data_IF_944711163194
#
_entry.id   IF_944711163194
#
_cell.length_a   1.000
_cell.length_b   1.000
_cell.length_c   1.000
_cell.angle_alpha   90.00
_cell.angle_beta   90.00
_cell.angle_gamma   90.00
#
_symmetry.space_group_name_H-M   'P 1'
#
loop_
_entity.id
_entity.type
_entity.pdbx_description
1 polymer ?
#
# COMPACT_ATOMS: atom_id res chain seq x y z
N UNK A 1 9.70 30.47 -7.77
CA UNK A 1 9.26 28.89 -8.30
C UNK A 1 9.54 28.20 -6.63
N UNK A 2 8.58 27.44 -6.27
CA UNK A 2 8.63 26.38 -4.96
C UNK A 2 8.96 24.96 -5.81
N UNK A 3 10.26 24.91 -5.56
CA UNK A 3 11.18 23.46 -5.99
C UNK A 3 10.42 22.38 -5.04
N UNK A 4 9.71 21.82 -5.39
CA UNK A 4 9.16 20.29 -4.82
C UNK A 4 10.61 19.48 -5.11
N UNK A 5 10.22 19.00 -3.24
CA UNK A 5 11.45 18.20 -3.44
C UNK A 5 11.32 16.87 -3.64
N UNK A 6 10.28 16.47 -4.11
CA UNK A 6 9.46 15.08 -4.64
C UNK A 6 8.92 15.54 -6.36
N UNK A 7 9.39 14.14 -6.91
CA UNK A 7 8.88 14.05 -8.43
C UNK A 7 7.83 13.57 -8.38
N UNK A 8 6.75 13.21 -8.26
CA UNK A 8 6.06 12.14 -8.95
C UNK A 8 6.35 11.45 -10.19
N UNK A 9 7.42 11.12 -10.62
CA UNK A 9 7.67 10.38 -11.88
C UNK A 9 8.00 8.86 -11.63
N UNK A 10 6.86 8.21 -12.29
CA UNK A 10 6.76 6.66 -11.89
C UNK A 10 7.33 6.32 -13.31
N UNK A 11 8.51 5.06 -13.39
CA UNK A 11 8.36 4.45 -14.56
C UNK A 11 8.18 3.03 -14.64
N UNK A 12 7.63 2.48 -13.65
CA UNK A 12 7.42 0.78 -13.29
C UNK A 12 6.58 0.93 -12.71
N UNK A 13 5.28 -0.41 -12.81
CA UNK A 13 4.48 -0.63 -11.78
C UNK A 13 4.69 -2.18 -11.54
N UNK A 14 4.10 -2.44 -10.75
CA UNK A 14 4.17 -4.32 -9.91
C UNK A 14 2.75 -4.01 -10.16
N UNK A 15 1.80 -5.90 -10.75
CA UNK A 15 0.54 -5.92 -10.29
C UNK A 15 0.61 -7.44 -10.34
N UNK A 16 -0.37 -8.42 -10.14
CA UNK A 16 -0.10 -9.22 -9.70
C UNK A 16 -1.65 -9.79 -10.69
N UNK A 17 -1.91 -11.18 -11.47
CA UNK A 17 -2.76 -11.30 -11.72
C UNK A 17 -4.25 -11.84 -11.24
N UNK A 18 -5.48 -11.72 -11.09
CA UNK A 18 -6.28 -11.86 -10.16
C UNK A 18 -6.16 -13.61 -10.19
N UNK A 19 -6.39 -14.30 -8.76
CA UNK A 19 -6.56 -15.58 -8.96
C UNK A 19 -8.03 -16.14 -8.97
N UNK A 20 -8.24 -16.91 -9.17
CA UNK A 20 -10.06 -17.62 -8.97
C UNK A 20 -10.17 -17.73 -7.22
N UNK A 21 -9.49 -18.16 -6.71
CA UNK A 21 -8.99 -18.42 -5.38
C UNK A 21 -9.74 -16.87 -4.60
N UNK A 22 -9.35 -15.47 -5.32
CA UNK A 22 -9.91 -14.02 -4.96
C UNK A 22 -11.21 -14.13 -4.59
N UNK A 23 -11.92 -15.51 -4.54
CA UNK A 23 -13.59 -15.09 -3.80
C UNK A 23 -13.59 -15.96 -2.41
N UNK A 24 -12.37 -16.53 -2.01
CA UNK A 24 -12.57 -16.81 -0.71
C UNK A 24 -11.57 -15.98 0.55
N UNK A 25 -10.71 -14.94 -0.11
CA UNK A 25 -10.07 -14.04 0.65
C UNK A 25 -10.48 -13.41 1.50
N UNK A 26 -9.84 -13.36 2.79
CA UNK A 26 -10.23 -12.85 3.94
C UNK A 26 -10.57 -11.56 4.15
N UNK A 27 -10.27 -10.55 2.89
CA UNK A 27 -11.01 -9.38 3.00
C UNK A 27 -12.37 -9.40 2.20
N UNK A 28 -12.60 -10.10 1.31
CA UNK A 28 -13.84 -10.47 0.54
C UNK A 28 -14.94 -11.05 2.36
N UNK A 29 -14.15 -11.57 2.77
CA UNK A 29 -15.23 -12.47 4.25
C UNK A 29 -15.38 -11.13 5.45
N UNK A 30 -14.58 -10.10 5.56
CA UNK A 30 -14.81 -9.59 5.99
C UNK A 30 -15.67 -7.79 5.40
N UNK A 31 -15.55 -7.41 4.15
CA UNK A 31 -16.14 -6.34 4.31
C UNK A 31 -16.95 -6.40 2.95
N UNK A 32 -16.63 -7.30 2.14
CA UNK A 32 -17.59 -7.11 0.92
C UNK A 32 -19.03 -8.75 1.04
N UNK A 33 -19.98 -8.05 1.39
CA UNK A 33 -21.27 -8.67 1.14
C UNK A 33 -21.78 -9.72 0.17
N UNK A 34 -21.11 -9.51 -1.03
CA UNK A 34 -21.59 -10.13 -2.36
C UNK A 34 -20.48 -10.74 -3.09
N UNK A 35 -20.72 -11.93 -3.70
CA UNK A 35 -19.87 -12.94 -4.51
C UNK A 35 -19.37 -12.08 -5.55
N UNK A 36 -17.58 -11.99 -5.36
CA UNK A 36 -17.41 -11.96 -6.23
C UNK A 36 -17.37 -12.24 -7.97
N UNK A 37 -17.24 -11.54 -8.74
CA UNK A 37 -17.78 -12.51 -9.99
C UNK A 37 -16.05 -12.23 -10.33
N UNK A 38 -15.21 -13.69 -10.39
CA UNK A 38 -13.95 -13.38 -11.25
C UNK A 38 -13.60 -12.83 -12.47
N UNK A 39 -15.14 -13.29 -13.06
CA UNK A 39 -13.93 -12.82 -14.67
C UNK A 39 -14.71 -11.32 -14.89
N UNK A 40 -15.60 -10.89 -14.24
CA UNK A 40 -15.59 -9.19 -13.77
C UNK A 40 -14.46 -8.76 -13.32
N UNK A 41 -13.92 -9.33 -12.24
CA UNK A 41 -12.85 -8.77 -12.07
C UNK A 41 -11.30 -8.80 -12.43
N UNK A 42 -10.84 -9.65 -13.65
CA UNK A 42 -10.37 -10.25 -13.98
C UNK A 42 -10.20 -9.25 -15.36
N UNK A 43 -11.40 -8.71 -16.08
CA UNK A 43 -11.35 -7.41 -17.18
C UNK A 43 -10.91 -6.32 -16.48
N UNK A 44 -12.02 -5.81 -15.12
CA UNK A 44 -11.22 -4.56 -14.87
C UNK A 44 -10.02 -4.77 -14.60
N UNK A 45 -9.07 -5.71 -13.73
CA UNK A 45 -7.87 -5.65 -13.76
C UNK A 45 -7.23 -5.93 -15.42
N UNK A 46 -7.29 -6.13 -16.04
CA UNK A 46 -6.80 -5.98 -17.33
C UNK A 46 -6.86 -4.83 -17.81
N UNK A 47 -7.98 -3.95 -17.76
CA UNK A 47 -8.66 -2.08 -18.05
C UNK A 47 -7.66 -1.67 -17.18
N UNK A 48 -7.72 -1.56 -15.94
CA UNK A 48 -6.45 -1.30 -14.87
C UNK A 48 -4.84 -1.21 -15.27
N UNK A 49 -3.86 -2.46 -15.49
CA UNK A 49 -3.05 -2.73 -16.32
C UNK A 49 -3.25 -1.44 -17.52
N UNK A 50 -4.03 -1.82 -18.71
CA UNK A 50 -4.03 -1.17 -20.09
C UNK A 50 -3.71 -0.01 -19.65
N UNK A 51 -4.30 0.90 -18.84
CA UNK A 51 -4.36 2.43 -18.50
C UNK A 51 -2.95 2.86 -18.07
N UNK A 52 -2.19 1.98 -17.27
CA UNK A 52 -0.86 2.13 -16.62
C UNK A 52 0.05 1.67 -17.32
N UNK A 53 -0.01 0.84 -18.37
CA UNK A 53 1.00 0.72 -20.01
C UNK A 53 0.50 2.09 -21.00
N UNK A 54 -0.71 2.62 -20.93
CA UNK A 54 -1.03 3.29 -22.25
C UNK A 54 -0.30 4.78 -21.18
N UNK A 55 -0.13 5.03 -19.70
CA UNK A 55 0.80 6.30 -18.94
C UNK A 55 2.09 5.82 -19.08
N UNK A 56 2.51 4.76 -20.30
CA UNK A 56 4.24 4.70 -20.40
C UNK A 56 4.94 4.02 -19.51
N UNK A 57 4.24 3.31 -18.40
CA UNK A 57 4.82 2.23 -17.65
C UNK A 57 5.13 1.37 -17.73
N UNK A 58 6.42 0.70 -17.35
CA UNK A 58 6.70 -0.61 -17.24
C UNK A 58 5.87 -1.27 -16.23
N UNK A 59 5.25 -2.08 -16.98
CA UNK A 59 4.46 -2.96 -15.99
C UNK A 59 4.83 -4.64 -16.26
N UNK A 60 5.43 -5.05 -14.78
CA UNK A 60 5.62 -5.69 -14.48
C UNK A 60 4.15 -7.18 -13.85
N UNK A 61 4.03 -7.58 -14.71
CA UNK A 61 2.84 -8.40 -14.53
C UNK A 61 3.09 -10.02 -14.20
N UNK A 62 2.96 -10.07 -12.75
CA UNK A 62 3.27 -11.37 -12.24
C UNK A 62 1.91 -12.42 -12.27
N UNK A 63 2.28 -13.78 -12.26
CA UNK A 63 1.24 -14.67 -12.50
C UNK A 63 0.55 -14.70 -11.63
N UNK A 64 -1.08 -15.39 -11.38
CA UNK A 64 -1.32 -15.31 -10.49
C UNK A 64 -1.53 -17.11 -9.41
N UNK A 65 -1.54 -16.94 -8.29
CA UNK A 65 -1.01 -18.02 -7.29
C UNK A 65 -2.34 -18.11 -6.14
N UNK A 66 -2.79 -19.58 -6.86
CA UNK A 66 -4.42 -19.90 -6.19
C UNK A 66 -3.86 -19.46 -4.84
N UNK A 67 -2.78 -20.38 -4.28
CA UNK A 67 -2.43 -20.31 -2.86
C UNK A 67 -2.26 -19.07 -2.14
N UNK A 68 -2.65 -18.14 -2.64
CA UNK A 68 -2.31 -16.40 -2.37
C UNK A 68 -3.76 -16.07 -3.00
N UNK A 69 -4.62 -15.52 -2.27
CA UNK A 69 -6.16 -15.50 -2.66
C UNK A 69 -6.36 -13.81 -2.45
N UNK A 70 -5.33 -13.51 -1.92
CA UNK A 70 -5.22 -11.83 -1.43
C UNK A 70 -3.79 -11.38 -2.26
N UNK A 71 -2.85 -11.96 -3.51
CA UNK A 71 -2.16 -12.08 -4.24
C UNK A 71 -2.36 -10.65 -5.29
N UNK A 72 -2.85 -10.48 -5.92
CA UNK A 72 -3.84 -9.51 -6.30
C UNK A 72 -3.13 -7.76 -6.03
N UNK A 73 -3.15 -8.23 -4.39
CA UNK A 73 -3.20 -6.88 -3.66
C UNK A 73 -1.63 -6.92 -3.14
N UNK A 74 -1.15 -6.68 -4.03
CA UNK A 74 0.80 -5.82 -4.07
C UNK A 74 0.99 -4.57 -3.39
N UNK A 75 0.23 -3.88 -2.97
CA UNK A 75 0.25 -2.51 -2.38
C UNK A 75 0.91 -3.30 -0.85
N UNK A 76 0.28 -3.89 -0.23
CA UNK A 76 0.35 -4.19 1.22
C UNK A 76 1.68 -4.81 1.51
N UNK A 77 3.04 -4.90 0.42
CA UNK A 77 4.11 -5.90 0.43
C UNK A 77 4.80 -5.21 0.80
N UNK A 78 4.64 -3.87 0.13
CA UNK A 78 5.91 -3.18 0.26
C UNK A 78 5.32 -1.61 0.24
N UNK A 79 6.42 -0.70 0.44
CA UNK A 79 6.32 0.83 0.55
C UNK A 79 7.63 1.22 -0.34
N UNK A 80 7.33 1.80 -1.13
CA UNK A 80 8.91 2.29 -2.47
C UNK A 80 8.98 3.78 -2.26
N UNK A 81 9.35 4.41 -1.76
CA UNK A 81 9.86 5.53 -2.27
C UNK A 81 11.83 5.93 -2.26
N UNK A 82 11.90 6.72 -3.74
CA UNK A 82 12.92 7.53 -3.58
C UNK A 82 14.29 6.50 -3.88
N UNK A 83 13.71 5.10 -4.63
CA UNK A 83 14.47 3.78 -4.70
C UNK A 83 15.21 2.93 -3.48
N UNK A 84 14.33 3.28 -2.30
CA UNK A 84 14.39 2.87 -1.18
C UNK A 84 12.72 1.65 -1.16
N UNK A 85 12.92 0.44 -1.27
CA UNK A 85 11.82 -0.79 -0.55
C UNK A 85 12.07 -1.10 0.06
N UNK A 86 11.01 -0.61 2.09
CA UNK A 86 10.61 -0.95 2.83
C UNK A 86 9.27 -2.40 2.46
N UNK A 87 10.01 -3.32 3.13
CA UNK A 87 9.41 -4.76 2.55
C UNK A 87 8.90 -4.72 3.90
N UNK A 88 7.17 -4.84 3.83
CA UNK A 88 6.44 -4.47 4.79
C UNK A 88 6.16 -6.08 5.42
N UNK A 89 5.39 -6.09 6.85
CA UNK A 89 5.10 -7.42 7.36
C UNK A 89 3.51 -7.47 7.66
N UNK A 90 2.92 -8.04 6.35
CA UNK A 90 1.56 -7.61 6.52
C UNK A 90 0.70 -8.25 7.53
N UNK A 91 -0.14 -7.57 8.01
CA UNK A 91 -1.01 -7.92 9.93
C UNK A 91 -1.78 -9.04 9.54
N UNK A 92 -2.43 -9.74 8.41
CA UNK A 92 -3.20 -10.57 7.70
C UNK A 92 -1.62 -11.96 7.47
N UNK A 93 -2.64 -13.63 8.12
CA UNK A 93 -1.29 -14.07 8.07
C UNK A 93 -1.65 -14.87 6.31
N UNK A 94 -0.60 -15.46 6.28
CA UNK A 94 -0.63 -16.36 4.81
C UNK A 94 0.10 -15.33 3.73
N UNK A 95 0.21 -14.35 3.96
CA UNK A 95 0.77 -13.21 2.67
C UNK A 95 2.29 -13.25 2.66
N UNK A 96 3.11 -14.03 3.93
CA UNK A 96 4.79 -13.83 3.33
C UNK A 96 4.83 -14.78 2.42
N UNK A 97 4.67 -15.45 1.58
CA UNK A 97 5.00 -15.77 0.23
C UNK A 97 4.88 -14.41 -0.92
N UNK A 98 3.77 -13.61 -0.94
CA UNK A 98 3.68 -12.54 -1.43
C UNK A 98 4.62 -11.57 -1.38
N UNK A 99 5.22 -11.33 -0.17
CA UNK A 99 5.99 -10.62 0.00
C UNK A 99 7.23 -11.20 -0.01
N UNK A 100 8.19 -12.20 -0.44
CA UNK A 100 8.86 -12.56 -0.67
C UNK A 100 9.03 -12.45 -2.15
N UNK A 101 7.97 -12.57 -2.61
CA UNK A 101 7.71 -12.53 -4.36
C UNK A 101 8.58 -11.35 -4.71
N UNK A 102 7.50 -9.96 -4.05
CA UNK A 102 7.90 -8.93 -4.33
C UNK A 102 9.35 -8.05 -4.13
N UNK A 103 9.80 -8.65 -2.56
CA UNK A 103 11.30 -8.73 -2.24
C UNK A 103 12.05 -8.78 -3.50
N UNK A 104 11.95 -9.77 -4.24
CA UNK A 104 12.35 -10.42 -5.13
C UNK A 104 12.52 -9.55 -6.08
N UNK A 105 11.25 -9.24 -7.06
CA UNK A 105 11.38 -7.89 -7.73
C UNK A 105 11.59 -6.53 -7.63
N UNK A 106 11.68 -6.39 -6.77
CA UNK A 106 12.24 -4.56 -6.68
C UNK A 106 14.08 -4.84 -6.04
N UNK A 107 14.13 -5.74 -5.45
CA UNK A 107 15.76 -6.36 -5.70
C UNK A 107 16.40 -6.11 -7.07
N UNK A 108 15.73 -6.83 -7.92
CA UNK A 108 16.34 -7.47 -9.49
C UNK A 108 15.67 -5.65 -9.78
N UNK A 109 14.91 -5.05 -9.80
CA UNK A 109 14.57 -3.41 -10.37
C UNK A 109 15.68 -2.70 -9.73
N UNK A 110 16.89 -2.89 -8.92
CA UNK A 110 17.52 -1.98 -8.00
C UNK A 110 17.21 -1.63 -6.80
N UNK A 111 16.71 -1.38 -6.70
CA UNK A 111 15.98 -0.75 -5.16
C UNK A 111 16.48 -1.15 -3.90
N UNK A 112 17.12 -0.49 -2.89
CA UNK A 112 17.89 -1.01 -1.78
C UNK A 112 16.54 -1.09 -0.89
N UNK A 113 16.90 -2.65 -0.43
CA UNK A 113 15.62 -3.13 0.04
C UNK A 113 16.07 -2.87 1.59
N UNK A 114 15.24 -2.73 2.69
CA UNK A 114 14.87 -2.16 4.25
C UNK A 114 13.97 -3.70 4.38
N UNK A 115 14.47 -4.54 5.26
CA UNK A 115 13.62 -5.64 6.27
C UNK A 115 13.33 -4.56 7.77
N UNK A 116 11.79 -5.35 7.75
CA UNK A 116 11.67 -4.47 9.32
C UNK A 116 12.42 -5.61 10.13
N UNK A 117 12.80 -5.19 11.36
CA UNK A 117 13.75 -5.79 12.02
C UNK A 117 13.09 -6.26 13.45
N UNK A 118 12.21 -5.78 13.48
CA UNK A 118 11.12 -6.03 14.88
C UNK A 118 10.29 -7.26 13.99
N UNK A 119 10.21 -8.64 15.00
CA UNK A 119 8.92 -9.81 14.53
C UNK A 119 7.63 -9.04 15.08
N UNK A 120 7.62 -8.21 16.25
CA UNK A 120 6.15 -7.56 16.60
C UNK A 120 6.07 -6.68 15.45
N UNK A 121 6.25 -6.31 14.59
CA UNK A 121 6.18 -4.89 13.34
C UNK A 121 5.07 -5.73 12.62
N UNK A 122 3.75 -4.73 12.83
CA UNK A 122 2.69 -5.31 11.20
C UNK A 122 2.43 -4.04 11.20
N UNK A 123 2.52 -4.43 9.53
CA UNK A 123 2.15 -3.15 8.63
C UNK A 123 1.67 -3.93 7.05
N UNK A 124 0.56 -2.87 6.71
CA UNK A 124 0.06 -2.82 5.64
C UNK A 124 0.45 -1.47 4.75
N UNK A 125 0.76 -1.42 3.48
CA UNK A 125 1.53 -0.74 2.60
C UNK A 125 0.06 0.05 2.53
N UNK A 126 -1.18 0.02 2.41
CA UNK A 126 -2.31 0.29 2.51
C UNK A 126 -2.66 1.31 3.96
N UNK A 127 -1.99 1.22 4.65
CA UNK A 127 -1.82 2.43 5.81
C UNK A 127 -1.28 2.75 5.71
N UNK A 128 0.10 3.54 4.44
CA UNK A 128 1.27 4.56 4.04
C UNK A 128 0.21 4.98 3.22
N UNK A 129 0.23 6.39 3.02
CA UNK A 129 0.03 7.25 2.30
C UNK A 129 1.29 8.50 2.27
N UNK A 130 1.76 8.47 1.20
CA UNK A 130 3.06 9.57 0.90
C UNK A 130 2.77 10.59 0.34
N UNK A 131 3.05 12.04 0.73
CA UNK A 131 2.23 13.48 0.20
C UNK A 131 3.40 13.96 -0.54
N UNK A 132 4.85 13.07 -0.76
CA UNK A 132 5.91 14.30 -1.41
C UNK A 132 6.44 15.10 -0.90
N UNK A 133 5.93 14.91 0.36
CA UNK A 133 7.12 16.00 1.38
C UNK A 133 6.96 15.31 3.12
N UNK A 134 6.08 14.25 3.27
CA UNK A 134 6.12 13.44 4.23
C UNK A 134 4.76 12.21 4.49
N UNK A 135 4.78 11.70 4.87
CA UNK A 135 3.92 10.48 5.66
C UNK A 135 3.19 10.60 6.64
N UNK A 136 1.85 9.61 6.06
CA UNK A 136 1.03 9.73 6.83
C UNK A 136 0.38 8.67 6.98
N UNK A 137 0.42 7.40 8.41
CA UNK A 137 0.79 5.98 8.56
C UNK A 137 -0.39 5.96 9.69
N UNK A 138 -1.16 5.30 8.98
CA UNK A 138 -2.40 4.74 9.81
C UNK A 138 -2.34 3.66 10.55
N UNK A 139 -2.57 3.92 11.97
CA UNK A 139 -2.71 2.84 13.14
C UNK A 139 -4.31 2.41 12.94
N UNK A 140 -3.86 0.74 12.72
CA UNK A 140 -5.02 0.08 12.03
C UNK A 140 -4.99 -1.17 12.74
N UNK A 141 -6.15 -2.04 12.22
CA UNK A 141 -6.02 -3.54 12.60
C UNK A 141 -4.58 -4.31 12.06
N UNK A 142 -4.02 -3.95 10.91
CA UNK A 142 -2.86 -4.69 10.53
C UNK A 142 -1.64 -3.70 10.45
N UNK A 143 -1.58 -2.68 10.75
CA UNK A 143 -0.67 -1.55 11.29
C UNK A 143 -0.43 -1.02 12.63
N UNK A 144 0.32 -1.64 12.99
CA UNK A 144 0.97 -1.10 14.39
C UNK A 144 1.94 -0.09 14.69
N UNK A 145 2.29 0.25 16.01
CA UNK A 145 3.05 1.04 16.38
C UNK A 145 4.33 1.14 15.95
N UNK A 146 5.14 -0.03 16.16
CA UNK A 146 6.34 -0.96 15.83
C UNK A 146 6.63 -0.85 13.73
N UNK A 147 5.75 -1.18 12.95
CA UNK A 147 5.06 -0.70 11.76
C UNK A 147 5.62 0.77 11.35
N UNK A 148 4.59 1.45 12.09
CA UNK A 148 4.85 2.83 11.42
C UNK A 148 6.19 3.58 11.91
N UNK A 149 7.19 2.90 13.18
CA UNK A 149 8.47 3.19 13.53
C UNK A 149 9.64 2.46 12.39
N UNK A 150 8.97 1.58 11.72
CA UNK A 150 9.80 0.85 10.53
C UNK A 150 9.45 1.73 9.28
N UNK A 151 8.65 2.89 8.86
CA UNK A 151 8.56 3.42 7.85
C UNK A 151 9.57 4.76 8.30
N UNK A 152 9.78 5.39 9.52
CA UNK A 152 10.26 6.49 9.90
C UNK A 152 12.09 6.34 9.85
N UNK A 153 12.54 5.19 10.06
CA UNK A 153 13.67 4.14 10.05
C UNK A 153 13.85 3.86 8.51
N UNK A 154 13.28 3.62 7.90
CA UNK A 154 13.29 3.35 6.49
C UNK A 154 13.25 4.88 5.68
N UNK A 155 12.81 5.71 5.85
CA UNK A 155 12.30 7.07 5.07
C UNK A 155 12.84 8.30 6.36
N UNK A 156 14.27 8.68 6.77
CA UNK A 156 14.56 9.22 7.38
C UNK A 156 14.09 10.73 6.94
N UNK A 157 14.34 11.17 5.84
CA UNK A 157 14.67 11.96 5.45
C UNK A 157 12.88 12.64 5.37
N UNK A 158 11.96 12.29 6.04
CA UNK A 158 10.65 12.36 5.63
C UNK A 158 10.40 12.44 6.91
N UNK A 159 9.59 13.32 7.33
CA UNK A 159 8.71 13.42 8.69
C UNK A 159 7.46 11.95 8.57
N UNK A 160 6.85 11.42 9.87
CA UNK A 160 6.24 10.79 9.66
C UNK A 160 4.82 10.72 10.74
N UNK A 161 3.94 11.08 10.77
CA UNK A 161 2.85 11.44 11.22
C UNK A 161 1.13 10.32 11.23
N UNK A 162 1.61 10.10 12.13
CA UNK A 162 0.07 8.68 12.53
C UNK A 162 -1.41 9.19 12.13
N UNK A 163 -1.66 8.77 12.00
CA UNK A 163 -3.30 8.53 11.85
C UNK A 163 -4.12 7.44 12.90
N UNK A 164 -5.04 7.66 13.34
CA UNK A 164 -5.80 6.60 14.07
C UNK A 164 -7.03 5.74 13.48
N UNK A 165 -6.80 4.75 12.66
CA UNK A 165 -7.92 4.09 11.42
C UNK A 165 -8.83 3.72 12.86
N UNK A 166 -9.86 4.05 12.68
CA UNK A 166 -11.06 3.61 13.66
C UNK A 166 -11.85 2.19 13.04
N UNK A 167 -12.08 2.50 11.87
CA UNK A 167 -12.94 1.27 10.62
C UNK A 167 -12.46 1.17 9.50
N UNK A 168 -12.61 -0.19 8.86
CA UNK A 168 -12.22 0.07 7.67
C UNK A 168 -10.70 -1.04 7.85
N UNK A 169 -10.47 -1.23 6.24
CA UNK A 169 -9.09 -2.31 6.65
C UNK A 169 -8.39 -1.13 6.69
N UNK A 170 -7.85 0.06 5.80
CA UNK A 170 -6.74 0.72 5.97
C UNK A 170 -6.71 2.22 6.15
N UNK A 171 -6.05 3.33 5.64
CA UNK A 171 -5.67 4.67 6.02
C UNK A 171 -6.12 5.21 4.67
N UNK A 172 -5.77 4.36 3.29
CA UNK A 172 -6.07 4.99 1.95
C UNK A 172 -7.49 4.21 1.95
N UNK A 173 -8.14 3.51 2.74
CA UNK A 173 -9.78 3.47 1.96
C UNK A 173 -10.39 5.03 1.95
N UNK A 174 -9.87 5.88 2.92
CA UNK A 174 -10.72 7.40 2.78
C UNK A 174 -9.83 8.47 2.46
N UNK A 175 -8.72 7.94 2.18
CA UNK A 175 -7.91 9.03 1.67
C UNK A 175 -6.36 8.94 0.51
N UNK A 176 -6.80 9.43 -0.56
CA UNK A 176 -5.52 9.34 -1.44
C UNK A 176 -4.65 11.04 -1.95
N UNK A 177 -3.41 10.80 -2.63
CA UNK A 177 -3.47 11.47 -3.29
C UNK A 177 -3.85 11.67 -4.85
N UNK A 178 -4.30 13.31 -5.45
CA UNK A 178 -4.73 12.93 -6.55
C UNK A 178 -3.84 14.24 -7.11
N UNK A 179 -3.36 15.18 -6.93
CA UNK A 179 -2.03 15.88 -7.28
C UNK A 179 -0.90 16.22 -6.26
N UNK A 180 -0.31 17.32 -6.32
CA UNK A 180 1.06 17.60 -5.80
C UNK A 180 0.11 18.71 -4.94
N UNK A 181 0.31 18.71 -3.68
CA UNK A 181 -0.60 19.37 -2.46
C UNK A 181 -1.91 19.03 -2.91
N UNK A 182 -2.44 17.88 -3.07
CA UNK A 182 -3.85 17.40 -2.96
C UNK A 182 -4.16 16.21 -2.68
N UNK A 183 -5.10 16.32 -1.85
CA UNK A 183 -5.59 14.85 -1.13
C UNK A 183 -6.93 14.57 -1.81
N UNK A 184 -7.81 13.74 -2.18
CA UNK A 184 -9.11 13.80 -2.02
C UNK A 184 -9.56 12.52 -0.98
N UNK A 185 -10.57 13.01 -0.32
CA UNK A 185 -10.57 12.43 0.82
C UNK A 185 -12.50 12.04 0.73
N UNK A 186 -12.55 10.68 1.12
CA UNK A 186 -14.09 10.59 1.70
C UNK A 186 -14.64 11.47 2.30
N UNK A 187 -16.50 11.58 2.06
CA UNK A 187 -17.34 12.33 2.22
C UNK A 187 -17.61 11.91 3.98
N UNK A 188 -17.51 10.50 4.25
CA UNK A 188 -17.97 9.78 5.56
C UNK A 188 -17.40 10.55 6.90
N UNK A 189 -18.17 10.21 7.67
CA UNK A 189 -17.53 11.03 9.37
C UNK A 189 -16.93 10.41 9.68
N UNK A 190 -16.26 9.46 9.68
CA UNK A 190 -15.07 8.41 9.80
C UNK A 190 -13.38 9.24 9.01
N UNK A 191 -14.20 9.30 7.52
CA UNK A 191 -12.85 10.18 6.72
C UNK A 191 -12.76 11.37 6.84
N UNK A 192 -13.77 11.97 7.73
CA UNK A 192 -13.82 13.37 8.27
C UNK A 192 -13.04 13.58 9.49
N UNK A 193 -13.02 12.53 10.73
CA UNK A 193 -12.49 12.36 12.01
C UNK A 193 -10.93 11.97 11.32
N UNK A 194 -10.44 11.54 10.29
CA UNK A 194 -8.87 11.36 10.32
C UNK A 194 -8.23 12.48 9.79
N UNK A 195 -9.14 13.16 9.68
CA UNK A 195 -8.34 15.16 9.52
C UNK A 195 -8.39 15.57 10.90
N UNK A 196 -8.98 15.41 11.87
CA UNK A 196 -9.24 15.60 13.09
C UNK A 196 -8.19 15.29 13.85
N UNK A 197 -7.04 15.75 13.17
CA UNK A 197 -5.61 14.94 13.81
C UNK A 197 -5.07 15.75 15.17
N UNK A 198 -5.30 14.78 15.98
CA UNK A 198 -3.76 15.27 17.46
C UNK A 198 -2.81 14.65 17.11
N UNK A 199 -1.97 15.96 16.51
CA UNK A 199 -0.48 15.48 16.03
C UNK A 199 0.45 14.75 17.25
N UNK A 200 0.96 13.60 16.83
CA UNK A 200 1.81 13.49 17.66
C UNK A 200 3.45 13.42 16.92
N UNK A 201 3.96 14.18 17.59
CA UNK A 201 5.61 14.13 17.29
C UNK A 201 6.64 13.13 17.59
N UNK A 202 7.31 12.22 16.61
CA UNK A 202 8.11 11.39 17.41
C UNK A 202 9.48 12.34 16.69
N UNK A 203 10.65 13.06 18.08
CA UNK A 203 11.69 12.99 17.77
C UNK A 203 12.88 11.82 18.46
#
# INVERSE_FOLDING_TARGET
MLTYPFNFHFTSAIVCRVPASLKDAAICQREIREVINIEKARRQHQEYIAVLRKLGLDVIELPADETLPEGVFVEDTAVVCDGIALICRPGLPGRFKEVDIIRTILRREGLCIVDIKDPLATIDGGDVLFTGREFFVGLSKTTNLAGAKAVASAFPEYPVTLLRVKKGAHLKNFVSMVGIDTMAIGGSDIAKDLLRVRIFYFY
#
